data_IF_798676494763
#
_entry.id   IF_798676494763
#
_cell.length_a   1.000
_cell.length_b   1.000
_cell.length_c   1.000
_cell.angle_alpha   90.00
_cell.angle_beta   90.00
_cell.angle_gamma   90.00
#
_symmetry.space_group_name_H-M   'P 1'
#
loop_
_entity.id
_entity.type
_entity.pdbx_description
1 polymer ?
#
# COMPACT_ATOMS: atom_id res chain seq x y z
N UNK A 1 3.88 17.93 12.51
CA UNK A 1 2.54 18.12 12.46
C UNK A 1 1.32 17.81 13.00
N UNK A 2 0.59 18.56 13.00
CA UNK A 2 -1.00 18.44 13.80
C UNK A 2 -2.14 18.27 12.55
N UNK A 3 -2.66 17.43 13.47
CA UNK A 3 -4.11 16.68 12.57
C UNK A 3 -4.81 18.39 12.57
N UNK A 4 -5.61 18.83 11.54
CA UNK A 4 -6.83 19.88 12.09
C UNK A 4 -7.98 19.56 12.18
N UNK A 5 -8.13 17.91 12.71
CA UNK A 5 -9.87 17.56 12.79
C UNK A 5 -9.95 17.13 11.70
N UNK A 6 -9.95 17.40 10.45
CA UNK A 6 -10.73 16.71 9.43
C UNK A 6 -10.48 15.67 8.92
N UNK A 7 -11.66 14.31 9.03
CA UNK A 7 -10.93 13.03 8.57
C UNK A 7 -10.85 13.08 7.33
N UNK A 8 -9.65 12.82 6.75
CA UNK A 8 -9.12 12.66 5.19
C UNK A 8 -9.25 10.73 4.83
N UNK A 9 -8.94 10.08 5.70
CA UNK A 9 -8.77 8.37 5.48
C UNK A 9 -9.76 7.89 4.91
N UNK A 10 -11.04 8.78 5.52
CA UNK A 10 -12.06 8.09 4.94
C UNK A 10 -12.17 8.57 3.27
N UNK A 11 -12.34 9.48 3.05
CA UNK A 11 -12.46 10.23 1.58
C UNK A 11 -11.26 10.27 0.50
N UNK A 12 -10.14 9.90 1.12
CA UNK A 12 -8.94 10.39 -0.09
C UNK A 12 -8.81 9.58 -1.16
N UNK A 13 -9.13 8.19 -1.10
CA UNK A 13 -9.77 7.58 -2.28
C UNK A 13 -10.54 7.83 -3.20
N UNK A 14 -11.62 8.12 -3.07
CA UNK A 14 -12.64 8.61 -3.37
C UNK A 14 -12.39 10.40 -4.13
N UNK A 15 -11.84 11.08 -3.35
CA UNK A 15 -11.75 12.41 -3.00
C UNK A 15 -10.62 12.48 -4.86
N UNK A 16 -9.33 11.67 -4.86
CA UNK A 16 -8.76 11.84 -5.30
C UNK A 16 -8.75 10.85 -6.63
N UNK A 17 -9.49 9.28 -6.54
CA UNK A 17 -9.24 8.78 -7.41
C UNK A 17 -11.07 7.99 -7.56
N UNK A 18 -12.08 8.65 -7.00
CA UNK A 18 -13.15 8.20 -7.16
C UNK A 18 -13.90 6.70 -6.75
N UNK A 19 -13.34 6.05 -6.22
CA UNK A 19 -13.59 5.11 -4.82
C UNK A 19 -14.78 5.15 -4.22
N UNK A 20 -15.54 4.29 -3.62
CA UNK A 20 -16.77 3.83 -2.35
C UNK A 20 -15.83 4.44 -1.51
N UNK A 21 -17.23 5.25 -0.74
CA UNK A 21 -17.13 6.00 0.59
C UNK A 21 -17.74 5.00 1.63
N UNK A 22 -17.43 3.15 1.40
CA UNK A 22 -17.83 2.22 2.83
C UNK A 22 -16.82 2.41 3.75
N UNK A 23 -17.22 1.32 4.88
CA UNK A 23 -16.55 1.27 5.46
C UNK A 23 -15.20 0.54 5.25
N UNK A 24 -14.85 -0.22 4.31
CA UNK A 24 -14.32 -1.38 3.84
C UNK A 24 -13.58 -0.40 2.94
N UNK A 25 -13.63 1.11 2.15
CA UNK A 25 -12.72 1.70 1.30
C UNK A 25 -11.83 2.19 2.59
N UNK A 26 -12.36 2.61 3.75
CA UNK A 26 -11.74 3.43 4.43
C UNK A 26 -11.23 2.57 5.66
N UNK A 27 -11.66 1.31 5.97
CA UNK A 27 -10.38 0.14 6.21
C UNK A 27 -8.91 -0.19 5.69
N UNK A 28 -9.46 -0.58 4.34
CA UNK A 28 -8.48 -0.91 3.83
C UNK A 28 -6.81 0.07 3.39
N UNK A 29 -7.26 2.08 3.41
CA UNK A 29 -6.51 2.81 3.73
C UNK A 29 -6.21 3.07 4.96
N UNK A 30 -6.60 2.84 5.67
CA UNK A 30 -6.51 2.82 7.06
C UNK A 30 -5.49 2.15 7.71
N UNK A 31 -5.91 0.86 7.01
CA UNK A 31 -4.71 -0.49 7.73
C UNK A 31 -3.76 -0.10 6.98
N UNK A 32 -3.75 -0.31 5.84
CA UNK A 32 -2.39 0.48 4.87
C UNK A 32 -1.61 1.42 5.43
N UNK A 33 -1.79 2.45 6.13
CA UNK A 33 -1.62 4.01 6.36
C UNK A 33 -0.83 3.67 8.06
N UNK A 34 -1.78 2.83 8.96
CA UNK A 34 -1.34 2.05 9.96
C UNK A 34 -0.33 1.31 9.82
N UNK A 35 0.10 0.39 8.94
CA UNK A 35 1.15 -0.60 8.87
C UNK A 35 2.31 0.33 8.09
N UNK A 36 2.16 1.09 7.21
CA UNK A 36 3.45 2.08 6.92
C UNK A 36 4.03 2.65 7.74
N UNK A 37 3.34 3.38 8.91
CA UNK A 37 3.57 3.95 9.93
C UNK A 37 4.23 2.89 10.93
N UNK A 38 4.04 1.89 11.36
CA UNK A 38 4.37 0.47 12.06
C UNK A 38 6.14 -0.27 12.09
N UNK A 39 6.06 -0.20 9.90
CA UNK A 39 7.09 -0.62 10.10
C UNK A 39 8.23 0.41 9.41
N UNK A 40 8.06 1.77 9.82
CA UNK A 40 9.08 2.73 9.93
C UNK A 40 9.68 2.94 11.89
N UNK A 41 8.70 2.69 12.30
CA UNK A 41 8.92 3.17 14.04
C UNK A 41 9.21 2.37 14.80
N UNK A 42 8.75 0.60 13.90
CA UNK A 42 9.27 -0.34 14.09
C UNK A 42 9.39 -1.31 13.26
N UNK A 43 10.64 -1.21 13.03
CA UNK A 43 11.04 -1.98 11.63
C UNK A 43 11.27 -3.44 11.60
N UNK A 44 10.50 -4.07 10.57
CA UNK A 44 10.67 -5.92 10.38
C UNK A 44 9.02 -5.77 11.57
N UNK A 45 8.38 -5.84 12.20
CA UNK A 45 7.49 -5.60 12.78
C UNK A 45 6.30 -6.32 11.17
N UNK A 46 5.44 -7.97 11.43
CA UNK A 46 4.97 -8.57 10.72
C UNK A 46 4.04 -7.48 10.00
N UNK A 47 3.64 -7.31 9.19
CA UNK A 47 2.74 -6.67 7.77
C UNK A 47 2.94 -7.30 6.71
N UNK A 48 1.47 -8.05 6.51
CA UNK A 48 1.73 -8.57 5.00
C UNK A 48 0.67 -8.46 4.25
N UNK A 49 -0.33 -7.10 4.32
CA UNK A 49 -1.47 -6.50 3.34
C UNK A 49 -0.25 -5.33 2.50
N UNK A 50 -1.48 -5.81 1.14
CA UNK A 50 -1.17 -4.81 -0.06
C UNK A 50 -2.39 -3.75 -0.43
N UNK A 51 -2.45 -2.55 -0.41
CA UNK A 51 -3.10 -1.69 -0.77
C UNK A 51 -3.32 -2.16 -2.44
N UNK A 52 -4.43 -2.77 -3.15
CA UNK A 52 -4.86 -3.02 -4.86
C UNK A 52 -5.81 -1.82 -5.05
N UNK A 53 -5.30 -0.97 -6.32
CA UNK A 53 -6.13 0.11 -6.55
C UNK A 53 -6.48 -0.62 -7.96
N UNK A 54 -7.77 -0.79 -8.31
CA UNK A 54 -8.50 -1.59 -9.61
C UNK A 54 -9.50 0.04 -9.86
N UNK A 55 -8.86 0.09 -11.17
CA UNK A 55 -9.17 0.91 -12.18
C UNK A 55 -8.90 1.01 -13.73
N UNK A 56 -9.24 2.04 -14.93
CA UNK A 56 -9.01 2.36 -15.93
C UNK A 56 -7.42 2.94 -15.75
N UNK A 57 -6.50 3.36 -17.11
CA UNK A 57 -5.81 3.76 -17.12
C UNK A 57 -5.91 5.33 -17.21
N UNK A 58 -4.56 5.98 -16.54
CA UNK A 58 -4.77 7.48 -16.45
C UNK A 58 -6.05 8.15 -14.88
N UNK A 59 -6.34 6.92 -14.24
CA UNK A 59 -6.56 6.98 -13.03
C UNK A 59 -6.09 7.78 -11.94
N UNK A 60 -4.93 7.97 -11.82
CA UNK A 60 -3.88 8.79 -10.92
C UNK A 60 -3.35 7.81 -9.92
N UNK A 61 -3.64 6.62 -10.30
CA UNK A 61 -2.94 5.64 -9.01
C UNK A 61 -1.36 5.35 -8.36
N UNK A 62 -0.74 4.96 -9.48
CA UNK A 62 1.07 5.24 -8.98
C UNK A 62 0.82 6.72 -8.66
N UNK A 63 0.47 7.59 -9.37
CA UNK A 63 0.63 9.18 -8.44
C UNK A 63 -0.01 8.80 -7.05
N UNK A 64 -0.77 8.75 -7.00
CA UNK A 64 -1.58 8.50 -5.52
C UNK A 64 -0.36 7.66 -4.54
N UNK A 65 0.54 6.89 -4.79
CA UNK A 65 1.29 6.08 -4.40
C UNK A 65 2.68 6.85 -4.33
N UNK A 66 2.77 7.57 -5.21
CA UNK A 66 3.91 8.41 -5.44
C UNK A 66 3.83 9.40 -4.61
N UNK A 67 2.79 10.05 -4.30
CA UNK A 67 2.55 11.38 -2.94
C UNK A 67 2.20 10.93 -1.46
N UNK A 68 1.71 9.58 -1.49
CA UNK A 68 1.41 9.20 -0.17
C UNK A 68 2.53 8.73 0.67
N UNK A 69 3.74 8.89 -0.39
CA UNK A 69 5.16 8.24 0.28
C UNK A 69 5.53 9.40 0.98
N UNK A 70 4.93 10.65 0.07
CA UNK A 70 5.55 12.09 1.27
C UNK A 70 6.78 12.97 0.51
N UNK A 71 7.83 11.99 0.11
CA UNK A 71 8.52 12.42 -0.81
C UNK A 71 8.70 11.44 -2.01
N UNK A 72 8.89 11.63 -3.06
CA UNK A 72 9.02 10.77 -4.73
C UNK A 72 10.40 9.93 -4.05
N UNK A 73 11.71 10.17 -3.51
CA UNK A 73 12.70 9.49 -3.10
C UNK A 73 12.20 8.08 -2.22
N UNK A 74 10.81 8.01 -1.57
CA UNK A 74 10.57 7.31 -0.84
C UNK A 74 9.91 6.16 -1.64
N UNK A 75 9.58 6.99 -3.12
CA UNK A 75 8.33 5.84 -3.39
C UNK A 75 9.16 5.09 -4.79
N UNK A 76 9.20 3.95 -4.92
CA UNK A 76 9.42 2.99 -6.07
C UNK A 76 8.22 2.20 -6.97
N UNK A 77 8.48 1.97 -8.42
CA UNK A 77 7.77 1.43 -8.91
C UNK A 77 8.80 0.29 -9.42
N UNK A 78 9.74 0.01 -9.27
CA UNK A 78 10.77 -0.30 -10.56
C UNK A 78 10.56 -2.21 -9.57
N UNK A 79 9.64 -2.58 -8.94
CA UNK A 79 9.55 -3.87 -8.37
C UNK A 79 9.17 -4.84 -9.36
N UNK A 80 9.62 -5.17 -10.73
CA UNK A 80 9.03 -6.25 -11.82
C UNK A 80 9.41 -7.43 -11.42
N UNK A 81 10.22 -8.14 -10.79
CA UNK A 81 10.73 -9.72 -10.03
C UNK A 81 10.58 -9.38 -8.80
N UNK A 82 10.13 -10.54 -8.08
CA UNK A 82 10.34 -10.96 -6.33
C UNK A 82 11.83 -12.26 -6.66
N UNK A 83 11.98 -12.36 -7.82
CA UNK A 83 13.29 -13.86 -7.33
C UNK A 83 14.66 -13.02 -8.20
N UNK A 84 14.52 -11.73 -8.47
CA UNK A 84 16.33 -11.05 -8.80
C UNK A 84 17.03 -10.13 -7.77
N UNK A 85 17.81 -11.30 -7.45
CA UNK A 85 18.97 -11.30 -6.79
C UNK A 85 19.56 -9.87 -5.86
N UNK A 86 18.90 -8.69 -6.95
CA UNK A 86 18.78 -7.13 -6.51
C UNK A 86 17.71 -6.83 -6.11
N UNK A 87 16.73 -7.46 -5.83
CA UNK A 87 15.36 -7.11 -5.24
C UNK A 87 15.63 -6.25 -4.13
N UNK A 88 16.64 -6.72 -3.31
CA UNK A 88 16.67 -6.10 -2.06
C UNK A 88 17.44 -4.26 -2.15
N UNK A 89 18.16 -4.21 -3.25
CA UNK A 89 18.34 -2.89 -3.42
C UNK A 89 16.78 -1.97 -4.24
N UNK A 90 15.85 -2.26 -4.33
CA UNK A 90 15.19 -1.77 -5.01
C UNK A 90 14.50 -1.91 -3.59
N UNK A 91 14.36 -2.27 -2.39
CA UNK A 91 13.54 -2.28 -1.29
C UNK A 91 14.26 -0.81 -0.65
N UNK A 92 15.36 -0.74 -0.62
CA UNK A 92 16.49 0.06 0.15
C UNK A 92 16.15 1.34 0.13
N UNK A 93 15.87 2.23 0.64
CA UNK A 93 15.09 3.40 0.86
C UNK A 93 13.90 4.03 0.69
N UNK A 94 12.96 3.25 0.33
CA UNK A 94 11.84 3.10 -0.16
C UNK A 94 10.97 2.86 0.78
N UNK A 95 10.16 3.77 0.95
CA UNK A 95 8.47 3.24 2.41
C UNK A 95 7.60 2.68 2.01
N UNK A 96 7.52 3.07 0.24
CA UNK A 96 6.08 3.15 -0.23
C UNK A 96 6.70 2.32 -1.70
N UNK A 97 6.22 0.91 -1.84
CA UNK A 97 6.64 0.25 -2.81
C UNK A 97 5.13 0.13 -3.70
N UNK A 98 5.40 0.19 -4.98
CA UNK A 98 4.38 0.30 -5.93
C UNK A 98 4.51 -1.60 -7.48
N UNK A 99 3.50 -2.50 -7.32
CA UNK A 99 3.40 -3.39 -7.96
C UNK A 99 2.85 -3.71 -9.29
N UNK A 100 3.43 -2.66 -10.04
CA UNK A 100 2.08 -2.22 -10.92
C UNK A 100 1.95 -3.65 -12.08
N UNK A 101 2.88 -3.94 -12.14
CA UNK A 101 2.91 -5.47 -13.97
C UNK A 101 3.37 -6.47 -12.86
N UNK A 102 3.31 -7.26 -11.82
CA UNK A 102 3.31 -8.10 -11.38
C UNK A 102 2.07 -8.46 -10.71
N UNK A 103 0.95 -7.74 -10.49
CA UNK A 103 -0.22 -8.24 -9.75
C UNK A 103 -1.52 -8.19 -11.57
N UNK A 104 -0.83 -7.61 -12.57
CA UNK A 104 -1.71 -7.58 -14.07
C UNK A 104 -1.72 -9.16 -14.75
N UNK A 105 -0.24 -9.79 -14.49
CA UNK A 105 0.15 -11.20 -14.86
C UNK A 105 -0.04 -12.26 -14.00
N UNK A 106 -0.62 -11.81 -13.09
CA UNK A 106 -0.58 -12.84 -11.51
C UNK A 106 -1.79 -14.37 -11.89
N UNK A 107 -1.00 -15.21 -11.78
CA UNK A 107 -1.31 -16.49 -11.88
C UNK A 107 -1.32 -16.83 -10.49
N UNK A 108 -2.25 -18.14 -10.24
CA UNK A 108 -2.12 -18.79 -8.55
C UNK A 108 -0.50 -18.94 -8.21
N UNK A 109 0.50 -19.23 -8.80
CA UNK A 109 2.17 -19.33 -8.25
C UNK A 109 2.29 -17.99 -8.36
N UNK A 110 2.50 -16.96 -9.60
CA UNK A 110 2.90 -16.06 -8.69
C UNK A 110 2.32 -15.23 -7.80
N UNK A 111 0.79 -15.77 -7.37
CA UNK A 111 0.48 -14.62 -6.10
C UNK A 111 0.61 -15.51 -4.86
N UNK A 112 1.31 -16.65 -4.70
CA UNK A 112 1.90 -17.38 -3.89
C UNK A 112 3.36 -16.75 -3.33
N UNK A 113 4.20 -15.94 -4.29
CA UNK A 113 5.17 -16.12 -4.63
C UNK A 113 5.27 -14.24 -3.83
N UNK A 114 4.23 -13.62 -4.22
CA UNK A 114 3.86 -12.43 -3.61
C UNK A 114 3.52 -12.52 -2.48
N UNK A 115 2.56 -13.47 -2.00
CA UNK A 115 2.06 -13.72 -0.44
C UNK A 115 3.42 -13.82 0.53
N UNK A 116 4.24 -14.58 0.11
CA UNK A 116 5.73 -15.17 0.81
C UNK A 116 6.60 -13.67 0.95
N UNK A 117 6.45 -13.46 -0.51
CA UNK A 117 7.08 -11.89 -0.27
C UNK A 117 6.73 -10.82 0.69
N UNK A 118 5.31 -10.65 0.58
CA UNK A 118 4.34 -10.14 1.35
C UNK A 118 5.14 -9.64 3.03
N UNK A 119 5.02 -11.74 3.10
CA UNK A 119 5.27 -11.77 4.63
C UNK A 119 6.60 -11.62 5.51
N UNK A 120 7.49 -11.57 4.64
CA UNK A 120 8.99 -11.05 5.15
C UNK A 120 8.77 -10.16 5.51
N UNK A 121 9.55 -10.30 6.96
CA UNK A 121 10.07 -9.04 8.19
C UNK A 121 11.10 -8.23 7.68
N UNK A 122 12.51 -9.27 7.55
CA UNK A 122 13.59 -8.78 7.15
C UNK A 122 14.09 -9.39 5.68
N UNK A 123 15.19 -8.06 5.07
CA UNK A 123 15.86 -9.48 3.94
C UNK A 123 17.20 -9.61 4.45
N UNK A 124 17.79 -10.66 4.21
CA UNK A 124 19.29 -10.97 4.36
C UNK A 124 19.97 -10.62 3.03
N UNK A 125 20.91 -10.14 3.09
CA UNK A 125 21.71 -10.47 1.81
C UNK A 125 23.35 -9.10 2.24
N UNK A 126 23.95 -10.01 1.10
CA UNK A 126 25.24 -9.50 1.30
C UNK A 126 25.44 -7.85 0.03
N UNK A 127 25.67 -6.82 0.67
CA UNK A 127 26.06 -5.56 -0.71
C UNK A 127 28.01 -5.85 -0.87
N UNK A 128 27.62 -5.47 -2.04
CA UNK A 128 29.18 -5.40 -2.89
C UNK A 128 30.24 -4.49 -1.46
N UNK A 129 31.57 -5.60 -1.28
CA UNK A 129 32.53 -5.15 -0.95
C UNK A 129 32.15 -6.05 1.09
N UNK A 130 31.39 -6.41 1.64
CA UNK A 130 30.53 -6.76 2.98
C UNK A 130 31.38 -8.38 2.78
N UNK A 131 31.97 -8.52 3.72
CA UNK A 131 32.23 -9.93 4.23
C UNK A 131 30.91 -10.98 4.03
N UNK A 132 30.12 -10.22 5.17
CA UNK A 132 29.06 -11.90 5.13
C UNK A 132 28.00 -11.07 5.12
N UNK A 133 26.66 -11.82 4.89
CA UNK A 133 25.29 -11.38 4.64
C UNK A 133 24.92 -10.33 5.93
N UNK A 134 24.06 -9.26 6.08
CA UNK A 134 23.47 -9.02 7.19
C UNK A 134 21.83 -8.80 6.42
N UNK A 135 21.18 -9.27 8.33
CA UNK A 135 19.96 -9.12 8.30
C UNK A 135 19.76 -7.18 8.12
N UNK A 136 18.11 -7.08 7.55
CA UNK A 136 17.94 -5.44 7.32
C UNK A 136 16.25 -5.66 7.15
N UNK A 137 15.96 -5.07 8.33
CA UNK A 137 14.78 -5.07 9.11
C UNK A 137 13.63 -4.19 7.75
N UNK A 138 12.72 -4.80 7.79
CA UNK A 138 11.95 -4.20 6.22
C UNK A 138 11.07 -2.92 7.07
N UNK A 139 11.02 -2.03 6.25
CA UNK A 139 10.45 -0.66 6.23
C UNK A 139 9.64 0.16 6.01
N UNK A 140 9.77 -0.76 4.49
CA UNK A 140 8.09 -0.87 3.17
C UNK A 140 7.22 -0.96 3.51
N UNK A 141 6.20 -0.44 2.73
CA UNK A 141 5.04 -1.18 2.19
C UNK A 141 4.58 -1.34 0.96
N UNK A 142 3.76 -1.94 0.65
CA UNK A 142 3.54 -2.30 -0.80
C UNK A 142 2.36 -2.13 -1.37
N UNK A 143 2.10 -0.95 -2.27
CA UNK A 143 0.82 -1.05 -2.68
C UNK A 143 0.60 -1.67 -4.26
N UNK A 144 -0.15 -1.81 -4.87
CA UNK A 144 -0.98 -2.83 -6.30
C UNK A 144 -1.64 -1.68 -6.84
N UNK A 145 -1.42 -1.72 -7.91
CA UNK A 145 -2.47 -0.82 -9.59
C UNK A 145 -2.48 -1.79 -10.29
N UNK A 146 -4.06 -2.40 -11.02
CA UNK A 146 -4.25 -2.87 -12.25
C UNK A 146 -5.54 -2.31 -12.58
N UNK A 147 -5.67 -2.48 -14.24
CA UNK A 147 -6.74 -1.94 -15.38
C UNK A 147 -7.54 -3.41 -14.96
N UNK A 148 -7.16 -4.72 -14.36
CA UNK A 148 -7.61 -5.98 -14.45
C UNK A 148 -8.52 -5.83 -13.35
N UNK A 149 -10.15 -6.20 -13.41
CA UNK A 149 -11.08 -6.46 -12.31
C UNK A 149 -10.64 -7.65 -11.87
N UNK A 150 -10.35 -8.71 -12.65
CA UNK A 150 -10.31 -10.52 -11.91
C UNK A 150 -8.76 -10.83 -12.06
N UNK A 151 -7.91 -9.65 -11.44
CA UNK A 151 -6.17 -9.83 -11.59
C UNK A 151 -6.28 -11.27 -9.72
N UNK A 152 -7.25 -11.25 -9.28
CA UNK A 152 -7.25 -12.11 -8.24
C UNK A 152 -8.04 -13.82 -8.68
N UNK A 153 -7.25 -14.66 -8.84
CA UNK A 153 -8.02 -16.31 -8.64
C UNK A 153 -9.17 -16.08 -7.59
N UNK A 154 -10.12 -16.76 -8.10
CA UNK A 154 -11.74 -16.70 -7.51
C UNK A 154 -11.51 -17.85 -6.14
N UNK A 155 -10.54 -18.15 -6.39
CA UNK A 155 -10.27 -19.27 -5.13
C UNK A 155 -9.87 -17.43 -3.73
N UNK A 156 -10.77 -17.57 -2.60
CA UNK A 156 -10.59 -16.80 -1.81
C UNK A 156 -10.05 -17.07 -0.57
N UNK A 157 -9.94 -18.38 -0.62
CA UNK A 157 -9.13 -18.77 0.92
C UNK A 157 -7.63 -18.71 0.63
N UNK A 158 -7.30 -17.29 1.43
CA UNK A 158 -5.82 -16.71 1.32
C UNK A 158 -5.43 -15.34 0.89
N UNK A 159 -6.83 -14.76 0.31
CA UNK A 159 -6.10 -13.66 -0.48
C UNK A 159 -6.39 -12.06 0.43
N UNK A 160 -6.61 -12.75 1.76
CA UNK A 160 -6.66 -11.60 2.65
C UNK A 160 -5.57 -10.80 2.89
N UNK A 161 -4.60 -10.88 2.15
CA UNK A 161 -3.22 -9.90 1.98
C UNK A 161 -3.37 -9.09 0.78
N UNK A 162 -4.15 -8.98 0.20
CA UNK A 162 -4.82 -8.09 -1.31
C UNK A 162 -5.83 -7.52 -0.48
N UNK A 163 -5.92 -5.88 -0.54
CA UNK A 163 -6.91 -5.45 -0.61
C UNK A 163 -7.64 -4.48 -1.68
N UNK A 164 -8.43 -5.32 -2.77
CA UNK A 164 -8.56 -4.58 -3.56
C UNK A 164 -9.72 -3.58 -3.43
N UNK A 165 -9.26 -2.47 -3.83
CA UNK A 165 -10.34 -1.22 -3.85
C UNK A 165 -10.63 -0.66 -5.21
N UNK A 166 -11.54 -0.78 -5.47
CA UNK A 166 -12.68 -0.36 -7.42
C UNK A 166 -12.06 1.07 -7.12
N UNK A 167 -11.69 1.84 -8.48
CA UNK A 167 -11.11 3.25 -8.88
C UNK A 167 -12.28 3.70 -10.05
N UNK A 168 -12.91 4.53 -9.75
CA UNK A 168 -13.44 5.17 -11.05
C UNK A 168 -13.43 6.73 -11.56
N UNK A 169 -12.46 7.08 -12.57
CA UNK A 169 -11.74 8.38 -12.40
C UNK A 169 -12.62 9.46 -12.90
N UNK A 170 -13.80 9.26 -13.28
CA UNK A 170 -15.47 10.24 -13.29
C UNK A 170 -16.27 10.52 -12.10
N UNK A 171 -15.44 9.41 -11.24
CA UNK A 171 -16.17 9.64 -9.48
C UNK A 171 -15.40 10.91 -8.53
N UNK A 172 -14.01 10.65 -9.47
CA UNK A 172 -12.93 11.58 -8.62
C UNK A 172 -13.31 13.41 -8.25
N UNK A 173 -13.54 13.87 -7.29
CA UNK A 173 -13.56 14.99 -6.92
C UNK A 173 -11.90 15.80 -7.95
N UNK A 174 -11.81 15.75 -7.58
CA UNK A 174 -10.01 16.18 -8.47
C UNK A 174 -9.40 15.02 -8.86
N UNK A 175 -8.60 15.19 -9.93
CA UNK A 175 -7.73 14.52 -10.34
C UNK A 175 -6.63 14.90 -9.63
N UNK A 176 -5.87 14.00 -9.07
CA UNK A 176 -4.51 14.21 -8.10
C UNK A 176 -3.03 15.27 -8.35
N UNK A 177 -3.50 15.33 -10.09
CA UNK A 177 -2.32 15.50 -10.66
C UNK A 177 -2.80 17.59 -11.20
N UNK A 178 -3.73 17.56 -11.04
CA UNK A 178 -4.49 18.68 -11.48
C UNK A 178 -4.04 20.22 -10.68
N UNK A 179 -3.23 19.67 -9.34
CA UNK A 179 -2.91 20.67 -8.34
C UNK A 179 -2.15 19.81 -7.21
N UNK A 180 -0.99 19.01 -7.67
CA UNK A 180 0.11 18.36 -6.53
C UNK A 180 0.34 19.48 -5.48
N UNK A 181 0.72 20.84 -5.38
CA UNK A 181 0.45 21.15 -4.08
C UNK A 181 -0.47 20.71 -2.95
N UNK A 182 -1.80 20.90 -3.66
CA UNK A 182 -2.99 20.61 -2.80
C UNK A 182 -3.46 19.18 -2.64
N UNK A 183 -2.73 18.35 -3.54
CA UNK A 183 -2.86 17.00 -3.13
C UNK A 183 -1.86 16.68 -2.08
N UNK A 184 -0.60 16.99 -1.92
CA UNK A 184 0.81 17.16 -1.26
C UNK A 184 0.20 17.66 0.61
N UNK A 185 -0.64 18.48 0.78
CA UNK A 185 -1.13 18.84 1.56
C UNK A 185 -2.28 18.47 2.34
N UNK A 186 -2.86 17.61 1.15
CA UNK A 186 -3.81 17.03 1.59
C UNK A 186 -3.72 15.78 2.42
N UNK A 187 -2.59 15.16 1.23
CA UNK A 187 -1.58 14.05 2.23
C UNK A 187 -0.81 14.02 3.02
N UNK A 188 -0.44 15.07 3.38
CA UNK A 188 0.62 15.42 4.43
C UNK A 188 -0.95 15.62 5.76
N UNK A 189 -1.77 16.07 5.84
CA UNK A 189 -2.94 16.11 6.75
C UNK A 189 -3.38 14.44 6.85
N UNK A 190 -3.74 13.71 6.35
CA UNK A 190 -4.05 12.75 5.91
C UNK A 190 -3.13 11.83 7.02
N UNK A 191 -1.75 12.34 6.61
CA UNK A 191 -0.87 11.11 7.46
C UNK A 191 -0.40 12.23 9.16
N UNK A 192 -1.02 13.60 9.36
CA UNK A 192 -1.38 14.15 10.58
C UNK A 192 -2.68 13.07 11.26
N UNK A 193 -3.46 12.76 10.72
CA UNK A 193 -4.95 11.98 11.12
C UNK A 193 -4.50 10.56 11.35
N UNK A 194 -3.57 9.96 10.80
CA UNK A 194 -3.51 8.85 10.68
C UNK A 194 -2.28 8.64 11.99
N UNK A 195 -1.61 9.42 11.95
CA UNK A 195 -0.23 9.51 13.05
C UNK A 195 -1.22 9.77 14.76
N UNK A 196 -2.15 10.76 14.55
CA UNK A 196 -2.95 10.60 15.87
C UNK A 196 -3.45 9.85 16.12
N UNK A 197 -4.36 8.93 15.21
CA UNK A 197 -4.99 7.33 15.40
C UNK A 197 -3.40 6.41 16.02
N UNK A 198 -2.47 6.18 15.43
CA UNK A 198 -1.49 5.51 15.94
C UNK A 198 -1.00 5.96 17.02
N UNK A 199 -0.73 7.41 17.41
CA UNK A 199 -0.29 7.31 18.93
C UNK A 199 -1.35 7.50 19.93
N UNK A 200 -2.23 7.48 19.35
CA UNK A 200 -3.84 7.03 20.53
C UNK A 200 -3.45 5.75 21.21
N UNK A 201 -2.88 4.33 20.08
CA UNK A 201 -2.93 3.23 20.64
C UNK A 201 -4.18 2.19 20.26
N UNK A 202 -5.46 3.39 19.69
CA UNK A 202 -6.37 2.33 19.47
C UNK A 202 -6.61 2.19 17.78
N UNK A 203 -5.88 0.87 17.94
CA UNK A 203 -5.69 0.63 16.01
C UNK A 203 -5.43 -0.94 16.15
N UNK A 204 -5.73 -1.66 14.78
CA UNK A 204 -5.44 -2.90 14.70
C UNK A 204 -4.73 -3.35 13.36
N UNK A 205 -3.53 -3.87 13.57
CA UNK A 205 -3.11 -3.99 12.28
C UNK A 205 -3.67 -5.20 11.43
N UNK A 206 -4.97 -5.77 11.42
CA UNK A 206 -6.00 -6.63 10.59
C UNK A 206 -7.28 -6.17 10.72
N UNK A 207 -8.49 -6.34 9.69
CA UNK A 207 -9.49 -6.00 9.64
C UNK A 207 -10.12 -6.79 11.27
N UNK A 208 -11.39 -6.43 11.17
CA UNK A 208 -12.31 -6.92 12.22
C UNK A 208 -12.89 -8.02 11.67
N UNK A 209 -13.23 -8.86 12.89
CA UNK A 209 -13.75 -10.81 12.35
C UNK A 209 -14.82 -10.09 11.47
N UNK A 210 -15.95 -9.29 11.59
CA UNK A 210 -16.88 -9.39 10.63
C UNK A 210 -16.46 -8.45 9.31
N UNK A 211 -15.64 -7.52 9.05
CA UNK A 211 -14.88 -7.49 7.91
C UNK A 211 -14.43 -8.97 6.87
N UNK A 212 -13.51 -9.63 7.81
CA UNK A 212 -12.92 -10.89 7.53
C UNK A 212 -13.92 -11.49 7.11
N UNK A 213 -14.95 -11.23 7.39
CA UNK A 213 -16.10 -12.37 6.88
C UNK A 213 -16.92 -12.06 5.71
N UNK A 214 -16.98 -10.53 5.82
CA UNK A 214 -17.33 -10.00 4.08
C UNK A 214 -16.52 -10.18 3.19
N UNK A 215 -15.21 -9.87 3.62
CA UNK A 215 -14.55 -10.45 2.35
C UNK A 215 -14.47 -11.81 1.94
N UNK A 216 -14.95 -12.86 2.65
CA UNK A 216 -14.66 -14.21 2.61
C UNK A 216 -15.85 -14.90 1.91
N UNK A 217 -17.06 -13.77 2.20
CA UNK A 217 -18.38 -14.31 1.19
C UNK A 217 -18.88 -14.02 0.02
#
# INVERSE_FOLDING_TARGET
MQWDGTERIRYALHHFLGADTDEYTYEALKLFLMGAIRRVFRPGSKFEVMLCLVGGQGAGKSTFFRLLAGRDEWFSDDLKKLDDENVYRKLQGHWIIEMSEMIATANAKSIEEIKSFLSRQKETYKVPYETHPADRLRQCVFGGTTNRQDFLPRDRTGNRRFLPVTVYPERAEVHILDDEAAARAYIEQMWAEAMTVYRSGKYKLSFSMEMNRYLNA
#
